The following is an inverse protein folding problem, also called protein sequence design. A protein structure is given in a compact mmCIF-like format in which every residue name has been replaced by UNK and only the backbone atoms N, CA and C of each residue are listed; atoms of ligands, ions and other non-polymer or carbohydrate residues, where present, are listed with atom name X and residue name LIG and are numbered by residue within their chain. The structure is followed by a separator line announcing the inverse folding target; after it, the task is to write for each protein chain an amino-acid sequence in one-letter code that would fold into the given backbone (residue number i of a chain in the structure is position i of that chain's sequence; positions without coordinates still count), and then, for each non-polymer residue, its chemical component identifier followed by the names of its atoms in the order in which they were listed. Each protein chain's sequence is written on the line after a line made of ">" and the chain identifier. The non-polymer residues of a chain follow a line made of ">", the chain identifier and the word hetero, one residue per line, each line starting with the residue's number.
data_IF_615888364294
#
_entry.id   IF_615888364294
#
_cell.length_a   1.000
_cell.length_b   1.000
_cell.length_c   1.000
_cell.angle_alpha   90.00
_cell.angle_beta   90.00
_cell.angle_gamma   90.00
#
_symmetry.space_group_name_H-M   'P 1'
#
loop_
_entity.id
_entity.type
_entity.pdbx_description
1 polymer ?
#
# COMPACT_ATOMS: atom_id res chain seq x y z
N UNK A 1 -10.66 1.42 14.13
CA UNK A 1 -9.58 1.00 14.49
C UNK A 1 -9.21 -0.67 13.63
N UNK A 2 -9.41 -0.92 12.36
CA UNK A 2 -9.14 -2.49 11.93
C UNK A 2 -7.71 -3.27 12.29
N UNK A 3 -7.93 -4.51 12.27
CA UNK A 3 -6.80 -5.24 12.71
C UNK A 3 -6.17 -5.85 11.35
N UNK A 4 -4.72 -5.10 11.03
CA UNK A 4 -4.26 -4.85 9.88
C UNK A 4 -3.24 -6.08 9.30
N UNK A 5 -3.55 -7.32 10.35
CA UNK A 5 -2.42 -8.62 10.19
C UNK A 5 -2.39 -9.18 9.03
N UNK A 6 -3.50 -9.31 7.82
CA UNK A 6 -3.96 -9.85 7.04
C UNK A 6 -3.13 -9.61 5.82
N UNK A 7 -1.80 -9.51 5.38
CA UNK A 7 -1.74 -9.36 3.72
C UNK A 7 -1.67 -10.59 2.63
N UNK A 8 -2.92 -10.69 2.77
CA UNK A 8 -3.30 -11.83 1.55
C UNK A 8 -3.35 -10.83 0.26
N UNK A 9 -2.28 -11.29 -0.49
CA UNK A 9 -2.29 -10.19 -1.89
C UNK A 9 -2.62 -11.42 -2.70
N UNK A 10 -3.65 -11.62 -2.80
CA UNK A 10 -4.54 -12.63 -4.23
C UNK A 10 -4.76 -11.60 -5.63
N UNK A 11 -4.41 -11.30 -6.24
CA UNK A 11 -4.54 -10.96 -7.65
C UNK A 11 -4.34 -9.39 -7.57
N UNK A 12 -3.01 -8.99 -6.53
CA UNK A 12 -2.09 -7.69 -6.46
C UNK A 12 -3.41 -6.56 -5.65
N UNK A 13 -4.11 -6.69 -4.74
CA UNK A 13 -5.32 -6.27 -3.95
C UNK A 13 -4.76 -6.61 -2.39
N UNK A 14 -4.98 -5.99 -1.58
CA UNK A 14 -5.06 -5.96 -0.29
C UNK A 14 -5.67 -4.63 0.64
N UNK A 15 -6.06 -5.53 2.24
CA UNK A 15 -6.23 -4.24 2.69
C UNK A 15 -5.79 -3.71 4.25
N UNK A 16 -5.10 -2.63 3.73
CA UNK A 16 -4.74 -2.07 4.96
C UNK A 16 -4.49 -0.41 5.49
N UNK A 17 -5.13 -0.60 6.86
CA UNK A 17 -5.26 0.32 7.47
C UNK A 17 -3.87 1.03 7.72
N UNK A 18 -3.78 1.81 6.97
CA UNK A 18 -2.54 2.77 7.21
C UNK A 18 -2.45 3.58 8.06
N UNK A 19 -3.77 3.81 8.78
CA UNK A 19 -4.21 4.91 10.12
C UNK A 19 -3.73 4.13 11.40
N UNK A 20 -3.75 2.62 11.07
CA UNK A 20 -3.43 1.94 12.32
C UNK A 20 -2.34 2.04 13.17
N UNK A 21 -2.11 2.53 14.58
CA UNK A 21 -0.77 2.74 15.64
C UNK A 21 0.36 1.72 15.18
N UNK A 22 0.18 0.49 15.07
CA UNK A 22 1.36 -0.31 14.49
C UNK A 22 1.45 -0.19 13.34
N UNK A 23 0.88 0.08 11.82
CA UNK A 23 1.28 0.11 10.55
C UNK A 23 2.19 1.42 11.13
N UNK A 24 1.64 2.59 11.78
CA UNK A 24 2.77 3.72 11.78
C UNK A 24 3.82 3.67 12.39
N UNK A 25 3.99 2.51 13.58
CA UNK A 25 5.12 2.46 14.51
C UNK A 25 6.23 1.82 13.55
N UNK A 26 5.75 1.19 12.06
CA UNK A 26 6.51 0.51 11.56
C UNK A 26 6.07 0.34 9.96
N UNK A 27 5.99 1.41 9.49
CA UNK A 27 5.34 2.01 8.12
C UNK A 27 6.86 1.65 7.19
N UNK A 28 7.68 2.13 7.39
CA UNK A 28 8.56 1.74 6.50
C UNK A 28 9.21 0.10 6.39
N UNK A 29 8.67 -0.38 7.36
CA UNK A 29 8.67 -1.67 7.35
C UNK A 29 8.13 -2.42 6.18
N UNK A 30 6.51 -1.38 6.51
CA UNK A 30 5.56 -2.49 5.58
C UNK A 30 5.80 -2.17 4.45
N UNK A 31 5.90 -0.63 4.11
CA UNK A 31 6.40 -0.16 2.79
C UNK A 31 6.93 -1.24 1.79
N UNK A 32 8.57 -0.92 2.42
CA UNK A 32 9.12 -2.19 2.24
C UNK A 32 8.68 -3.72 1.68
N UNK A 33 8.08 -3.95 2.70
CA UNK A 33 7.26 -5.63 2.12
C UNK A 33 6.49 -5.62 1.04
N UNK A 34 6.12 -4.65 0.89
CA UNK A 34 4.71 -3.90 -0.01
C UNK A 34 5.64 -4.00 -1.51
N UNK A 35 6.30 -2.67 -1.76
CA UNK A 35 7.34 -2.50 -2.47
C UNK A 35 8.14 -4.13 -3.36
N UNK A 36 8.52 -4.65 -2.27
CA UNK A 36 8.95 -6.06 -2.66
C UNK A 36 8.41 -7.13 -3.26
N UNK A 37 6.90 -6.93 -3.18
CA UNK A 37 6.64 -7.99 -3.35
C UNK A 37 5.51 -7.65 -5.13
N UNK A 38 4.66 -6.13 -4.91
CA UNK A 38 4.14 -5.70 -5.56
C UNK A 38 3.81 -3.99 -5.76
N UNK A 39 4.59 -3.50 -6.17
CA UNK A 39 4.69 -1.99 -5.78
C UNK A 39 3.41 -1.08 -5.88
N UNK A 40 2.59 -1.68 -7.11
CA UNK A 40 1.47 -0.69 -7.25
C UNK A 40 0.22 -2.15 -6.92
N UNK A 41 -0.71 -1.49 -6.29
CA UNK A 41 -1.72 -2.63 -5.54
C UNK A 41 -2.70 -1.89 -5.41
N UNK A 42 -3.85 -2.39 -5.44
CA UNK A 42 -5.46 -1.81 -5.27
C UNK A 42 -5.73 -2.02 -3.41
N UNK A 43 -5.95 -1.34 -2.52
CA UNK A 43 -5.73 -1.40 -1.10
C UNK A 43 -7.58 -1.21 -0.84
N UNK A 44 -8.44 -2.10 -0.24
CA UNK A 44 -9.37 -2.08 -0.31
C UNK A 44 -10.07 -1.51 1.22
N UNK A 45 -9.21 -0.89 1.64
CA UNK A 45 -10.09 0.03 2.70
C UNK A 45 -9.77 1.07 2.75
N UNK A 46 -11.70 2.01 2.75
CA UNK A 46 -11.18 3.54 3.01
C UNK A 46 -12.57 3.56 1.46
N UNK A 47 -12.78 2.70 1.18
CA UNK A 47 -13.58 2.52 0.11
C UNK A 47 -12.92 2.34 -1.65
N UNK A 48 -11.58 1.88 -1.36
CA UNK A 48 -10.61 1.38 -2.31
C UNK A 48 -9.91 2.73 -2.95
N UNK A 49 -8.40 2.25 -3.02
CA UNK A 49 -7.30 3.17 -3.76
C UNK A 49 -6.04 2.22 -4.12
N UNK A 50 -5.57 2.78 -5.23
CA UNK A 50 -4.13 2.68 -5.86
C UNK A 50 -3.39 3.28 -4.88
N UNK A 51 -2.30 1.88 -4.32
CA UNK A 51 -0.91 2.28 -3.17
C UNK A 51 -0.20 2.05 -4.10
N UNK A 52 0.81 2.91 -4.58
CA UNK A 52 2.22 3.50 -4.94
C UNK A 52 3.30 3.41 -4.18
N UNK A 53 4.20 2.64 -3.89
CA UNK A 53 5.28 2.60 -2.96
C UNK A 53 6.34 2.38 -3.11
N UNK A 54 6.82 1.97 -4.83
CA UNK A 54 8.14 2.38 -5.20
C UNK A 54 8.59 3.81 -5.71
N UNK A 55 10.09 4.43 -5.86
CA UNK A 55 10.29 5.04 -6.60
C UNK A 55 9.36 5.74 -8.20
N UNK A 56 10.07 4.48 -9.09
CA UNK A 56 10.12 4.66 -10.30
C UNK A 56 8.22 4.77 -10.79
N UNK A 57 7.64 3.97 -10.16
CA UNK A 57 5.85 4.03 -10.33
C UNK A 57 5.64 5.49 -9.60
N UNK A 58 5.60 6.19 -8.59
CA UNK A 58 5.57 7.01 -7.86
C UNK A 58 5.66 8.35 -8.75
N UNK A 59 6.66 8.70 -9.29
CA UNK A 59 7.34 9.49 -10.18
C UNK A 59 6.82 9.34 -11.40
N UNK A 60 6.52 8.79 -12.04
CA UNK A 60 5.86 8.00 -13.15
C UNK A 60 4.14 8.89 -13.15
N UNK A 61 3.28 8.47 -12.25
CA UNK A 61 1.92 9.06 -11.91
C UNK A 61 2.03 10.22 -11.21
N UNK A 62 3.49 10.63 -10.67
CA UNK A 62 3.20 12.07 -10.11
C UNK A 62 3.34 13.38 -11.15
N UNK A 63 4.01 12.73 -11.99
CA UNK A 63 4.06 13.44 -13.47
C UNK A 63 3.41 13.53 -14.72
N UNK A 64 2.62 12.21 -14.45
CA UNK A 64 1.33 12.04 -15.96
C UNK A 64 0.12 12.95 -15.16
N UNK A 65 -0.45 13.88 -14.96
CA UNK A 65 -1.49 15.48 -15.25
C UNK A 65 -2.91 15.01 -15.93
N UNK A 66 -2.53 14.11 -17.51
CA UNK A 66 -3.44 13.94 -18.21
C UNK A 66 -4.64 12.81 -18.13
#
# INVERSE_FOLDING_TARGET
>A
MRDTTTVESADGTVDIDHQHPDFIADRHGRYRELRARCPVVYNTAYGGFWLVTDYESVAAVARDNE
#
